data_IF_232228968899
#
_entry.id   IF_232228968899
#
_cell.length_a   1.000
_cell.length_b   1.000
_cell.length_c   1.000
_cell.angle_alpha   90.00
_cell.angle_beta   90.00
_cell.angle_gamma   90.00
#
_symmetry.space_group_name_H-M   'P 1'
#
loop_
_entity.id
_entity.type
_entity.pdbx_description
1 polymer ?
#
# COMPACT_ATOMS: atom_id res chain seq x y z
N UNK A 1 12.93 -13.13 5.24
CA UNK A 1 13.17 -11.54 5.47
C UNK A 1 11.64 -10.85 5.72
N UNK A 2 11.58 -10.37 7.19
CA UNK A 2 10.42 -9.87 7.59
C UNK A 2 10.18 -8.65 6.97
N UNK A 3 8.67 -8.18 6.88
CA UNK A 3 8.19 -7.25 6.36
C UNK A 3 7.34 -6.18 7.37
N UNK A 4 7.82 -4.49 7.15
CA UNK A 4 6.77 -3.86 7.45
C UNK A 4 6.23 -2.42 6.48
N UNK A 5 5.12 -1.90 6.64
CA UNK A 5 4.34 -1.22 5.23
C UNK A 5 3.42 -0.26 6.25
N UNK A 6 3.84 0.73 6.69
CA UNK A 6 2.78 1.31 7.09
C UNK A 6 2.87 2.59 6.14
N UNK A 7 1.40 2.74 5.40
CA UNK A 7 1.01 3.62 4.91
C UNK A 7 0.46 3.03 3.18
N UNK A 8 0.20 1.46 3.19
CA UNK A 8 -0.08 0.53 2.59
C UNK A 8 -1.21 1.49 1.99
N UNK A 9 -1.43 0.76 0.92
CA UNK A 9 -3.16 1.45 0.17
C UNK A 9 -3.93 -0.17 -0.10
N UNK A 10 -3.38 -0.80 0.13
CA UNK A 10 -3.76 -2.44 -0.52
C UNK A 10 -3.77 -2.51 -1.94
N UNK A 11 -2.82 -2.14 -2.99
CA UNK A 11 -2.74 -2.26 -3.93
C UNK A 11 -2.47 -3.58 -4.69
N UNK A 12 -2.30 -4.14 -3.83
CA UNK A 12 -2.03 -6.02 -4.35
C UNK A 12 -0.77 -6.42 -5.42
N UNK A 13 -0.01 -4.88 -5.62
CA UNK A 13 1.26 -4.73 -6.65
C UNK A 13 2.35 -6.13 -5.88
N UNK A 14 2.64 -5.64 -4.62
CA UNK A 14 3.17 -6.71 -3.77
C UNK A 14 3.12 -8.24 -3.81
N UNK A 15 1.64 -8.79 -3.87
CA UNK A 15 1.27 -10.14 -4.22
C UNK A 15 1.58 -10.43 -5.37
N UNK A 16 1.53 -9.87 -6.71
CA UNK A 16 1.67 -10.22 -8.13
C UNK A 16 3.28 -10.32 -8.03
N UNK A 17 3.67 -9.35 -7.58
CA UNK A 17 5.39 -9.48 -7.83
C UNK A 17 5.99 -10.22 -7.13
N UNK A 18 5.43 -11.14 -6.14
CA UNK A 18 6.30 -12.18 -4.91
C UNK A 18 6.32 -13.62 -5.89
N UNK A 19 7.65 -14.18 -6.97
CA UNK A 19 7.39 -15.12 -7.41
C UNK A 19 7.46 -16.53 -6.64
N UNK A 20 7.75 -16.56 -5.50
CA UNK A 20 7.31 -17.82 -4.80
C UNK A 20 5.98 -17.51 -3.71
N UNK A 21 4.78 -16.87 -4.51
CA UNK A 21 3.69 -16.48 -3.61
C UNK A 21 3.53 -16.44 -2.15
N UNK A 22 4.85 -15.80 -1.30
CA UNK A 22 5.15 -15.95 -0.16
C UNK A 22 4.25 -14.67 0.23
N UNK A 23 3.16 -13.86 -0.95
CA UNK A 23 2.00 -12.71 0.10
C UNK A 23 0.77 -12.84 -0.41
N UNK A 24 0.31 -12.39 0.42
CA UNK A 24 -1.54 -12.80 0.26
C UNK A 24 -2.50 -11.45 0.80
N UNK A 25 -2.97 -10.62 -0.03
CA UNK A 25 -4.14 -10.08 0.51
C UNK A 25 -5.28 -10.38 0.83
N UNK A 26 -5.53 -9.91 2.10
CA UNK A 26 -6.72 -10.60 2.18
C UNK A 26 -7.73 -9.36 2.93
N UNK A 27 -8.64 -9.48 1.93
CA UNK A 27 -9.92 -8.63 2.36
C UNK A 27 -11.02 -9.35 3.12
N UNK A 28 -11.09 -8.61 4.39
CA UNK A 28 -12.37 -8.82 5.63
C UNK A 28 -13.67 -8.35 5.60
N UNK A 29 -14.56 -8.30 5.83
CA UNK A 29 -15.77 -7.33 6.07
C UNK A 29 -15.26 -6.82 7.40
N UNK A 30 -15.66 -5.21 7.43
CA UNK A 30 -15.69 -4.74 9.18
C UNK A 30 -16.88 -3.97 9.34
N UNK A 31 -18.02 -4.29 8.43
CA UNK A 31 -19.45 -3.75 8.73
C UNK A 31 -19.52 -2.44 8.03
N UNK A 32 -20.78 -2.31 7.86
CA UNK A 32 -20.78 -1.04 7.59
C UNK A 32 -20.96 -0.46 6.03
N UNK A 33 -20.24 -1.07 5.20
CA UNK A 33 -19.61 -0.64 4.12
C UNK A 33 -18.37 -0.90 4.16
N UNK A 34 -17.37 -1.17 5.18
CA UNK A 34 -15.90 -0.83 5.58
C UNK A 34 -15.49 -2.15 5.41
N UNK A 35 -14.36 -2.58 4.79
CA UNK A 35 -13.45 -3.66 4.67
C UNK A 35 -12.13 -3.31 5.39
N UNK A 36 -11.74 -4.67 6.13
CA UNK A 36 -10.61 -4.80 6.33
C UNK A 36 -9.38 -5.55 5.84
N UNK A 37 -8.31 -4.53 5.21
CA UNK A 37 -7.50 -5.51 4.19
C UNK A 37 -6.24 -5.63 5.17
N UNK A 38 -5.89 -6.94 5.40
CA UNK A 38 -4.43 -7.58 5.61
C UNK A 38 -4.00 -7.76 4.46
N UNK A 39 -2.41 -7.59 4.59
CA UNK A 39 -1.22 -8.06 3.98
C UNK A 39 -0.52 -8.91 4.90
N UNK A 40 -0.71 -10.12 4.31
CA UNK A 40 -0.12 -11.27 4.91
C UNK A 40 1.31 -11.86 4.18
N UNK A 41 1.87 -12.21 4.98
CA UNK A 41 3.28 -13.21 4.45
C UNK A 41 3.48 -14.44 4.73
N UNK A 42 3.68 -15.34 4.84
CA UNK A 42 4.26 -16.65 4.92
C UNK A 42 6.02 -16.30 5.00
N UNK A 43 6.57 -16.39 6.14
CA UNK A 43 8.18 -16.65 6.02
C UNK A 43 8.71 -17.40 5.72
N UNK A 44 8.47 -19.26 5.96
CA UNK A 44 8.88 -20.00 5.16
C UNK A 44 9.16 -20.22 3.77
N UNK A 45 7.92 -19.52 2.96
CA UNK A 45 8.11 -19.44 1.54
C UNK A 45 9.00 -18.33 1.04
N UNK A 46 9.36 -17.00 1.77
CA UNK A 46 9.75 -15.96 1.29
C UNK A 46 11.47 -16.11 0.99
N UNK A 47 12.08 -15.98 -0.26
CA UNK A 47 12.84 -16.28 -0.64
C UNK A 47 13.87 -14.77 -0.41
N UNK A 48 13.31 -13.97 -0.49
CA UNK A 48 13.93 -12.30 0.22
C UNK A 48 14.41 -12.10 -1.01
N UNK A 49 13.91 -12.21 -2.54
CA UNK A 49 14.51 -11.31 -3.73
C UNK A 49 14.19 -9.74 -4.17
N UNK A 50 13.21 -9.32 -2.66
CA UNK A 50 13.05 -7.51 -2.40
C UNK A 50 11.71 -7.07 -3.70
N UNK A 51 11.95 -8.22 -4.56
CA UNK A 51 10.62 -7.82 -5.61
C UNK A 51 9.59 -6.76 -5.55
N UNK A 52 8.94 -7.39 -3.88
CA UNK A 52 7.68 -6.54 -3.49
C UNK A 52 8.42 -5.43 -3.07
N UNK A 53 9.58 -4.89 -2.26
CA UNK A 53 9.62 -3.75 -2.08
C UNK A 53 10.20 -2.75 -3.51
N UNK A 54 10.43 -3.39 -4.20
CA UNK A 54 11.02 -2.39 -5.26
C UNK A 54 9.94 -1.96 -5.92
N UNK A 55 8.87 -2.78 -6.25
CA UNK A 55 7.36 -2.81 -7.17
C UNK A 55 6.42 -1.80 -6.29
N UNK A 56 6.84 -1.86 -5.16
CA UNK A 56 5.53 -1.19 -3.91
C UNK A 56 4.96 0.16 -4.91
N UNK A 57 4.27 0.52 -5.34
CA UNK A 57 3.72 2.14 -5.78
C UNK A 57 3.57 3.26 -5.05
N UNK A 58 3.46 3.34 -3.80
CA UNK A 58 3.27 3.98 -2.51
C UNK A 58 4.45 4.19 -1.92
N UNK A 59 6.10 3.47 -2.00
CA UNK A 59 7.17 3.08 -1.80
C UNK A 59 7.15 2.79 -0.09
N UNK A 60 5.88 2.54 0.36
CA UNK A 60 5.82 2.19 2.12
C UNK A 60 6.27 0.78 2.48
N UNK A 61 6.36 -0.25 1.54
CA UNK A 61 6.94 -1.28 1.63
C UNK A 61 8.72 -1.66 2.26
N UNK A 62 9.03 -2.06 3.39
CA UNK A 62 10.80 -1.96 3.97
C UNK A 62 10.77 -3.38 4.56
N UNK A 63 12.41 -3.95 4.75
CA UNK A 63 12.70 -5.02 5.44
C UNK A 63 13.02 -4.06 7.08
N UNK A 64 12.41 -5.04 7.94
CA UNK A 64 12.23 -5.10 9.34
C UNK A 64 13.41 -6.39 10.02
N UNK A 65 14.15 -6.87 8.69
CA UNK A 65 15.28 -7.52 9.49
C UNK A 65 14.93 -9.32 9.13
N UNK A 66 15.84 -9.98 9.93
CA UNK A 66 15.53 -11.47 10.10
C UNK A 66 14.37 -12.03 10.59
N UNK A 67 13.96 -13.37 10.32
CA UNK A 67 12.95 -13.84 11.04
C UNK A 67 13.54 -14.53 12.14
N UNK A 68 13.03 -14.94 13.46
CA UNK A 68 13.69 -15.31 14.44
C UNK A 68 13.13 -16.57 13.86
N UNK A 69 14.00 -17.67 14.53
CA UNK A 69 13.92 -19.03 14.26
C UNK A 69 13.06 -19.82 14.84
N UNK A 70 12.84 -19.36 15.73
CA UNK A 70 11.44 -20.05 16.44
C UNK A 70 9.88 -19.24 15.37
N UNK A 71 9.87 -18.48 14.76
CA UNK A 71 8.71 -18.13 13.99
C UNK A 71 9.31 -18.71 12.86
N UNK A 72 10.00 -19.04 12.09
CA UNK A 72 10.01 -19.80 10.81
C UNK A 72 9.82 -21.52 11.12
N UNK A 73 9.82 -22.03 12.05
CA UNK A 73 9.58 -23.24 12.25
C UNK A 73 7.81 -23.78 12.34
N UNK A 74 7.09 -22.38 12.90
CA UNK A 74 5.43 -22.22 13.07
C UNK A 74 4.61 -22.66 11.26
N UNK A 75 5.49 -22.33 10.00
CA UNK A 75 5.19 -22.33 9.11
C UNK A 75 3.53 -21.42 9.21
N UNK A 76 3.31 -20.29 9.66
CA UNK A 76 2.24 -19.51 9.70
C UNK A 76 2.20 -18.41 8.73
N UNK A 77 0.85 -17.60 8.51
CA UNK A 77 0.89 -16.35 7.77
C UNK A 77 1.05 -15.54 8.84
N UNK A 78 2.03 -14.27 8.54
CA UNK A 78 1.76 -13.17 10.02
C UNK A 78 1.73 -12.03 8.65
N UNK A 79 0.73 -11.15 9.53
CA UNK A 79 -0.15 -9.82 9.65
C UNK A 79 1.44 -8.99 9.00
N UNK A 80 1.75 -8.52 7.78
CA UNK A 80 1.97 -7.16 7.54
C UNK A 80 2.25 -5.81 8.17
N UNK A 81 0.64 -5.32 7.68
CA UNK A 81 0.39 -4.44 8.12
C UNK A 81 -1.45 -4.71 7.88
N UNK A 82 -2.21 -4.26 8.37
CA UNK A 82 -3.94 -4.11 8.42
C UNK A 82 -4.13 -2.64 8.03
N UNK A 83 -5.23 -2.04 7.42
CA UNK A 83 -5.65 -1.32 7.09
C UNK A 83 -7.07 -1.06 6.72
N UNK A 84 -7.95 -0.17 7.13
CA UNK A 84 -9.40 -0.13 6.33
C UNK A 84 -9.54 0.58 4.65
N UNK A 85 -10.05 -0.67 4.22
CA UNK A 85 -10.56 0.08 2.91
C UNK A 85 -12.36 0.44 2.90
N UNK A 86 -12.42 1.11 1.82
CA UNK A 86 -14.11 0.45 1.13
C UNK A 86 -13.95 0.68 -0.42
N UNK A 87 -15.20 0.78 -1.25
CA UNK A 87 -15.38 0.44 -2.57
C UNK A 87 -15.91 1.99 -2.80
N UNK A 88 -15.51 2.32 -4.05
CA UNK A 88 -15.69 4.08 -4.11
C UNK A 88 -17.43 4.00 -5.07
N UNK A 89 -18.27 4.29 -4.23
CA UNK A 89 -19.90 4.24 -4.98
C UNK A 89 -19.84 5.00 -6.11
N UNK A 90 -18.43 5.60 -6.80
CA UNK A 90 -18.53 6.14 -8.05
C UNK A 90 -17.60 5.49 -8.96
N UNK A 91 -16.45 4.49 -8.74
CA UNK A 91 -16.33 3.37 -9.80
C UNK A 91 -15.68 2.59 -9.28
N UNK A 92 -16.05 2.49 -8.30
CA UNK A 92 -15.85 0.48 -7.44
C UNK A 92 -14.60 0.18 -7.22
N UNK A 93 -13.41 1.09 -7.63
CA UNK A 93 -12.04 0.99 -6.82
C UNK A 93 -12.31 0.54 -5.17
N UNK A 94 -11.48 -0.12 -4.68
CA UNK A 94 -10.90 -0.32 -3.32
C UNK A 94 -9.78 1.04 -2.89
N UNK A 95 -10.22 1.05 -1.67
CA UNK A 95 -9.44 2.53 -1.17
C UNK A 95 -9.02 2.45 0.07
N UNK A 96 -7.74 3.19 0.61
CA UNK A 96 -7.68 3.42 1.82
C UNK A 96 -8.84 4.73 2.51
N UNK A 97 -9.54 4.41 3.89
CA UNK A 97 -10.45 5.15 4.18
C UNK A 97 -9.92 5.51 5.93
N UNK A 98 -10.26 6.19 6.42
CA UNK A 98 -9.84 6.78 7.67
C UNK A 98 -11.32 7.17 8.75
N UNK A 99 -11.95 7.93 7.64
CA UNK A 99 -13.33 8.64 8.01
C UNK A 99 -14.48 7.95 7.34
N UNK A 100 -14.51 6.80 6.84
CA UNK A 100 -15.50 6.24 6.18
C UNK A 100 -16.16 6.97 5.05
N UNK A 101 -15.15 7.76 4.11
CA UNK A 101 -15.42 8.66 2.99
C UNK A 101 -16.31 7.69 1.55
N UNK A 102 -16.87 7.82 0.89
CA UNK A 102 -17.72 7.09 0.13
C UNK A 102 -17.04 7.49 -1.08
N UNK A 103 -16.05 8.26 -2.08
CA UNK A 103 -15.47 8.12 -3.03
C UNK A 103 -13.88 8.35 -2.31
N UNK A 104 -13.30 7.75 -3.47
CA UNK A 104 -12.07 7.14 -3.67
C UNK A 104 -11.51 8.76 -3.97
N UNK A 105 -9.75 8.87 -3.51
CA UNK A 105 -9.15 10.09 -3.62
C UNK A 105 -9.41 10.96 -5.43
N UNK A 106 -9.22 9.71 -6.20
CA UNK A 106 -9.42 10.47 -7.45
C UNK A 106 -10.51 10.67 -8.04
N UNK A 107 -11.49 10.17 -7.82
CA UNK A 107 -13.02 10.63 -8.03
C UNK A 107 -13.72 11.67 -7.25
N UNK A 108 -12.79 11.86 -6.26
CA UNK A 108 -13.17 12.79 -5.56
C UNK A 108 -12.39 14.50 -5.89
N UNK A 109 -11.07 14.28 -6.50
CA UNK A 109 -10.27 14.94 -7.49
C UNK A 109 -11.14 15.36 -8.78
N UNK A 110 -11.89 14.12 -9.38
CA UNK A 110 -12.28 14.83 -10.54
C UNK A 110 -13.56 15.44 -10.14
N UNK A 111 -14.27 15.01 -9.45
CA UNK A 111 -15.33 16.12 -9.22
C UNK A 111 -14.91 17.65 -8.64
N UNK A 112 -14.02 17.30 -8.22
CA UNK A 112 -13.63 18.95 -7.47
C UNK A 112 -13.20 20.13 -8.99
N UNK A 113 -12.84 19.09 -10.09
CA UNK A 113 -11.66 19.56 -10.91
C UNK A 113 -12.17 18.87 -12.56
N UNK A 114 -13.48 19.17 -12.89
CA UNK A 114 -13.96 18.46 -14.29
C UNK A 114 -13.00 18.59 -15.40
N UNK A 115 -12.34 19.80 -15.87
CA UNK A 115 -11.32 20.00 -16.51
C UNK A 115 -9.98 20.05 -16.13
N UNK A 116 -9.68 19.98 -14.81
CA UNK A 116 -8.26 19.88 -14.27
C UNK A 116 -7.55 18.80 -14.75
N UNK A 117 -6.10 18.42 -15.08
CA UNK A 117 -5.25 17.77 -14.87
C UNK A 117 -4.17 17.95 -14.20
N UNK A 118 -3.63 16.80 -13.46
CA UNK A 118 -2.69 16.81 -12.61
C UNK A 118 -0.99 16.13 -12.86
N UNK A 119 -0.23 16.41 -13.08
CA UNK A 119 0.73 15.80 -13.64
C UNK A 119 1.35 14.54 -12.65
N UNK A 120 1.60 13.42 -12.68
CA UNK A 120 1.99 11.82 -12.14
C UNK A 120 2.99 12.54 -11.06
N UNK A 121 3.29 11.88 -9.87
CA UNK A 121 4.23 12.21 -8.71
C UNK A 121 5.87 12.14 -9.71
N UNK A 122 6.64 13.39 -9.27
CA UNK A 122 8.10 12.86 -9.69
C UNK A 122 8.49 13.74 -11.36
N UNK A 123 7.23 14.14 -11.86
CA UNK A 123 7.58 15.25 -13.08
C UNK A 123 7.46 15.68 -12.89
N UNK A 124 8.56 16.79 -12.97
CA UNK A 124 8.79 18.29 -13.24
C UNK A 124 8.42 18.98 -14.60
N UNK A 125 7.83 20.03 -14.31
CA UNK A 125 7.31 21.11 -15.73
C UNK A 125 9.06 21.63 -16.12
N UNK A 126 9.61 21.80 -17.29
CA UNK A 126 10.67 22.32 -17.71
C UNK A 126 10.26 23.51 -17.68
N UNK A 127 11.31 24.19 -16.82
CA UNK A 127 10.82 25.77 -16.68
C UNK A 127 9.84 26.39 -15.14
N UNK A 128 9.45 25.39 -14.63
CA UNK A 128 8.53 25.50 -13.05
C UNK A 128 9.63 25.60 -11.94
N UNK A 129 9.66 27.06 -11.71
CA UNK A 129 10.71 26.64 -10.16
C UNK A 129 9.50 26.63 -9.36
N UNK A 130 9.95 24.95 -8.36
CA UNK A 130 9.03 25.03 -7.56
C UNK A 130 9.57 25.66 -6.23
N UNK A 131 8.56 25.98 -5.54
CA UNK A 131 8.92 26.59 -4.27
C UNK A 131 9.70 25.90 -3.21
N UNK A 132 10.71 25.33 -3.33
CA UNK A 132 11.37 24.78 -2.33
C UNK A 132 10.33 23.97 -1.03
N UNK A 133 10.70 22.69 -1.07
CA UNK A 133 10.32 22.27 0.63
C UNK A 133 11.16 22.42 1.51
N UNK A 134 10.17 22.98 2.57
CA UNK A 134 11.41 23.68 3.93
C UNK A 134 12.33 22.58 4.03
N UNK A 135 13.11 23.02 3.81
CA UNK A 135 14.63 22.50 4.43
C UNK A 135 14.66 22.12 5.73
N UNK A 136 14.52 21.33 6.57
CA UNK A 136 14.85 20.86 8.06
C UNK A 136 16.20 20.76 7.98
N UNK A 137 16.89 22.59 8.33
CA UNK A 137 18.08 22.30 9.06
C UNK A 137 18.38 22.29 10.51
N UNK A 138 18.89 21.34 10.98
CA UNK A 138 19.95 21.01 12.34
C UNK A 138 18.92 19.92 12.65
#
# INVERSE_FOLDING_TARGET
MRLTGRGCVACGVCVQACPPHALRLQHGSGGAGIAISTLLQTPAACTGCRSCIDLCPSDVLRSAGPWPWSELLVDREVGVTTLTTASCERCGASFPTTSGDRLCPTCTYRRSNPFGSALPPGFTMPGSTTPGAPSTAR
#
